data_IF_781599650019
#
_entry.id   IF_781599650019
#
_cell.length_a   1.000
_cell.length_b   1.000
_cell.length_c   1.000
_cell.angle_alpha   90.00
_cell.angle_beta   90.00
_cell.angle_gamma   90.00
#
_symmetry.space_group_name_H-M   'P 1'
#
loop_
_entity.id
_entity.type
_entity.pdbx_description
1 polymer ?
#
# COMPACT_ATOMS: atom_id res chain seq x y z
N UNK A 1 20.06 -14.75 -10.39
CA UNK A 1 19.02 -13.56 -10.20
C UNK A 1 19.09 -13.10 -8.51
N UNK A 2 19.04 -12.47 -8.08
CA UNK A 2 18.90 -11.47 -7.10
C UNK A 2 17.88 -12.21 -6.63
N UNK A 3 17.39 -12.49 -5.79
CA UNK A 3 15.62 -12.39 -4.88
C UNK A 3 15.74 -11.01 -5.36
N UNK A 4 14.43 -10.02 -5.82
CA UNK A 4 13.93 -8.77 -5.53
C UNK A 4 13.58 -9.11 -4.14
N UNK A 5 13.97 -7.97 -3.70
CA UNK A 5 13.34 -7.38 -2.03
C UNK A 5 11.94 -7.07 -2.09
N UNK A 6 11.35 -7.94 -1.00
CA UNK A 6 9.90 -7.34 -0.83
C UNK A 6 9.30 -6.58 -0.42
N UNK A 7 7.99 -6.07 -0.30
CA UNK A 7 7.86 -4.71 0.54
C UNK A 7 7.60 -5.12 1.72
N UNK A 8 7.47 -6.19 2.59
CA UNK A 8 7.48 -6.33 3.61
C UNK A 8 8.89 -6.46 4.23
N UNK A 9 10.17 -6.85 3.17
CA UNK A 9 11.07 -6.54 4.33
C UNK A 9 11.75 -4.92 4.47
N UNK A 10 10.90 -4.27 4.25
CA UNK A 10 10.88 -2.23 4.49
C UNK A 10 11.10 -2.59 5.71
N UNK A 11 12.08 -1.75 6.28
CA UNK A 11 12.41 -1.31 7.49
C UNK A 11 11.19 -1.23 8.72
N UNK A 12 10.45 -0.50 8.65
CA UNK A 12 9.45 -0.90 9.69
C UNK A 12 8.56 -2.13 10.04
N UNK A 13 8.36 -2.79 8.26
CA UNK A 13 7.52 -4.05 8.31
C UNK A 13 8.64 -5.38 9.22
N UNK A 14 9.46 -5.28 8.80
CA UNK A 14 10.94 -6.26 9.22
C UNK A 14 11.01 -5.85 10.57
N UNK A 15 10.95 -4.93 11.40
CA UNK A 15 11.33 -4.53 12.84
C UNK A 15 9.85 -5.02 13.67
N UNK A 16 8.33 -4.88 12.79
CA UNK A 16 7.06 -5.22 13.13
C UNK A 16 7.48 -7.11 13.57
N UNK A 17 7.50 -7.54 12.83
CA UNK A 17 7.96 -9.17 12.65
C UNK A 17 8.98 -9.32 13.70
N UNK A 18 10.16 -9.20 13.57
CA UNK A 18 10.86 -9.26 14.42
C UNK A 18 10.40 -9.16 15.87
N UNK A 19 9.39 -8.16 16.37
CA UNK A 19 9.19 -7.95 17.65
C UNK A 19 7.94 -9.50 17.90
N UNK A 20 7.22 -9.52 16.62
CA UNK A 20 6.34 -10.57 16.40
C UNK A 20 6.67 -11.65 16.88
N UNK A 21 7.99 -12.78 16.37
CA UNK A 21 8.95 -13.37 16.61
C UNK A 21 9.15 -13.41 17.83
N UNK A 22 10.08 -12.36 18.51
CA UNK A 22 10.24 -12.37 19.83
C UNK A 22 9.14 -12.32 21.02
N UNK A 23 8.51 -11.76 20.71
CA UNK A 23 6.90 -12.59 22.21
C UNK A 23 6.22 -13.76 21.77
N UNK A 24 6.01 -14.24 20.41
CA UNK A 24 5.78 -15.75 20.16
C UNK A 24 7.32 -16.88 21.00
N UNK A 25 8.08 -16.35 20.87
CA UNK A 25 9.40 -17.08 21.57
C UNK A 25 9.00 -16.75 23.32
N UNK A 26 8.63 -15.89 23.57
CA UNK A 26 8.40 -15.31 24.73
C UNK A 26 6.91 -16.49 25.73
N UNK A 27 6.01 -16.24 24.48
CA UNK A 27 4.95 -17.10 24.87
C UNK A 27 5.32 -18.68 24.99
N UNK A 28 5.40 -19.11 24.00
CA UNK A 28 5.98 -20.72 24.26
C UNK A 28 7.01 -20.90 25.61
N UNK A 29 8.28 -19.80 25.88
CA UNK A 29 8.67 -20.08 27.42
C UNK A 29 7.41 -19.69 28.39
N UNK A 30 6.59 -19.17 28.57
CA UNK A 30 5.80 -18.59 29.54
C UNK A 30 4.94 -20.35 29.94
N UNK A 31 4.25 -20.63 28.69
CA UNK A 31 3.78 -21.99 28.28
C UNK A 31 4.37 -22.97 28.85
N UNK A 32 5.65 -23.14 28.63
CA UNK A 32 6.49 -24.48 29.02
C UNK A 32 6.96 -24.60 30.36
N UNK A 33 7.00 -23.17 31.19
CA UNK A 33 6.99 -22.89 32.58
C UNK A 33 5.90 -22.58 33.51
N UNK A 34 5.18 -23.80 34.51
CA UNK A 34 4.11 -24.36 34.74
C UNK A 34 3.81 -22.59 36.25
N UNK A 35 5.13 -22.52 36.67
CA UNK A 35 5.42 -21.54 38.18
C UNK A 35 5.10 -20.06 37.43
N UNK A 36 5.50 -19.56 36.07
CA UNK A 36 5.34 -18.58 35.34
C UNK A 36 4.39 -17.74 35.81
N UNK A 37 2.72 -19.23 35.45
CA UNK A 37 1.69 -18.48 35.33
C UNK A 37 0.95 -17.72 36.91
N UNK A 38 2.11 -18.27 38.03
CA UNK A 38 1.32 -17.87 39.20
C UNK A 38 2.12 -16.62 39.42
N UNK A 39 3.04 -15.63 38.72
CA UNK A 39 4.02 -15.04 39.03
C UNK A 39 3.68 -13.86 37.91
N UNK A 40 2.99 -14.04 37.01
CA UNK A 40 2.77 -13.13 36.04
C UNK A 40 0.82 -13.61 35.72
N UNK A 41 0.20 -13.08 36.07
CA UNK A 41 -1.17 -13.62 35.86
C UNK A 41 -1.68 -12.93 34.54
N UNK A 42 -1.59 -11.67 34.55
CA UNK A 42 -2.19 -10.71 33.65
C UNK A 42 -1.17 -11.39 32.01
N UNK A 43 -0.83 -12.05 32.26
CA UNK A 43 0.36 -11.93 30.46
C UNK A 43 -0.64 -13.18 29.92
N UNK A 44 -1.60 -13.76 29.91
CA UNK A 44 -2.01 -14.86 29.29
C UNK A 44 -2.96 -13.63 28.07
N UNK A 45 -4.13 -12.73 29.13
CA UNK A 45 -4.62 -11.15 28.39
C UNK A 45 -3.80 -10.61 27.63
N UNK A 46 -2.49 -10.53 27.52
CA UNK A 46 -1.47 -9.91 26.77
C UNK A 46 -1.23 -10.53 25.75
N UNK A 47 -1.03 -12.06 25.54
CA UNK A 47 -0.99 -12.90 24.70
C UNK A 47 -1.87 -12.96 23.32
N UNK A 48 -3.09 -13.14 23.96
CA UNK A 48 -4.62 -12.50 23.22
C UNK A 48 -4.72 -11.64 22.74
N UNK A 49 -4.30 -10.53 23.37
CA UNK A 49 -4.52 -9.26 22.71
C UNK A 49 -3.39 -8.84 21.85
N UNK A 50 -2.27 -9.48 21.87
CA UNK A 50 -0.88 -9.94 20.92
C UNK A 50 -1.60 -10.46 19.69
N UNK A 51 -2.05 -11.92 19.59
CA UNK A 51 -2.24 -12.40 18.16
C UNK A 51 -3.51 -11.87 17.43
N UNK A 52 -4.45 -10.28 18.31
CA UNK A 52 -4.87 -10.11 17.21
C UNK A 52 -4.23 -9.04 16.69
N UNK A 53 -3.56 -8.44 17.32
CA UNK A 53 -2.62 -7.43 16.04
C UNK A 53 -1.97 -8.35 15.70
N UNK A 54 -1.35 -9.24 15.57
CA UNK A 54 -0.77 -10.60 14.78
C UNK A 54 -1.78 -10.83 13.73
N UNK A 55 -2.75 -11.13 13.96
CA UNK A 55 -3.91 -11.67 12.77
C UNK A 55 -4.22 -10.29 11.72
N UNK A 56 -3.68 -9.04 12.39
CA UNK A 56 -3.87 -7.87 12.14
C UNK A 56 -2.51 -7.85 10.54
N UNK A 57 -1.55 -8.31 11.18
CA UNK A 57 -0.14 -8.05 10.79
C UNK A 57 0.06 -9.02 9.60
N UNK A 58 -0.80 -9.99 9.67
CA UNK A 58 -1.15 -11.08 7.77
C UNK A 58 -1.05 -10.10 6.84
N UNK A 59 -1.58 -8.63 6.90
CA UNK A 59 -1.93 -7.50 6.20
C UNK A 59 -0.98 -6.86 5.51
N UNK A 60 0.17 -6.88 5.99
CA UNK A 60 1.58 -6.38 6.00
C UNK A 60 1.99 -7.47 4.28
N UNK A 61 1.92 -8.69 4.46
CA UNK A 61 1.94 -9.16 3.15
C UNK A 61 1.42 -8.96 2.07
N UNK A 62 0.38 -8.18 2.53
CA UNK A 62 -1.16 -7.80 1.45
C UNK A 62 -0.41 -6.96 0.18
N UNK A 63 0.75 -6.19 0.43
CA UNK A 63 1.19 -5.17 -0.50
C UNK A 63 2.32 -6.11 -1.76
N UNK A 64 3.06 -7.02 -1.28
CA UNK A 64 3.43 -8.24 -1.74
C UNK A 64 2.75 -8.70 -2.87
N UNK A 65 1.69 -9.96 -2.15
CA UNK A 65 0.77 -10.56 -3.00
C UNK A 65 0.03 -10.11 -3.53
N UNK A 66 -0.68 -8.42 -3.55
CA UNK A 66 -1.45 -7.93 -4.57
C UNK A 66 0.16 -7.47 -5.89
N UNK A 67 0.78 -6.78 -5.70
CA UNK A 67 1.93 -6.68 -6.32
C UNK A 67 2.51 -7.52 -7.50
N UNK A 68 2.82 -9.24 -6.77
CA UNK A 68 3.20 -10.13 -7.79
C UNK A 68 2.10 -10.29 -8.89
N UNK A 69 0.52 -10.27 -8.57
CA UNK A 69 -0.52 -10.22 -9.48
C UNK A 69 -0.94 -9.40 -10.31
N UNK A 70 -0.81 -8.05 -9.86
CA UNK A 70 -1.06 -6.73 -10.70
C UNK A 70 -0.70 -5.68 -10.94
N UNK A 71 1.42 -5.87 -10.99
CA UNK A 71 1.72 -4.83 -10.76
C UNK A 71 2.23 -5.04 -12.84
N UNK A 72 1.68 -6.14 -13.31
CA UNK A 72 2.53 -6.23 -14.67
C UNK A 72 1.28 -5.51 -15.73
N UNK A 73 0.34 -4.98 -14.81
CA UNK A 73 -1.13 -4.79 -15.09
C UNK A 73 -1.12 -3.02 -14.81
N UNK A 74 0.32 -2.47 -14.66
CA UNK A 74 -0.17 -1.27 -13.86
C UNK A 74 -0.29 -1.05 -12.80
N UNK A 75 -0.89 -1.46 -12.10
CA UNK A 75 -1.14 -1.67 -10.57
C UNK A 75 -0.08 -2.25 -9.63
N UNK A 76 -0.28 -0.41 -8.95
CA UNK A 76 1.05 -0.78 -7.60
C UNK A 76 0.24 -0.82 -6.21
N UNK A 77 0.79 -1.44 -5.46
CA UNK A 77 0.07 -1.22 -4.12
C UNK A 77 0.38 0.07 -3.40
N UNK A 78 -0.30 0.58 -2.51
CA UNK A 78 0.21 2.06 -1.96
C UNK A 78 -0.46 2.04 -0.30
N UNK A 79 0.56 2.69 0.17
CA UNK A 79 0.08 2.88 1.76
C UNK A 79 -1.52 3.44 2.00
N UNK A 80 -2.39 3.84 1.06
CA UNK A 80 -3.55 4.49 1.32
C UNK A 80 -4.35 3.43 0.51
N UNK A 81 -4.61 2.40 -0.17
CA UNK A 81 -5.12 1.61 -0.59
C UNK A 81 -6.04 1.05 0.70
N UNK A 82 -7.22 1.02 -0.01
CA UNK A 82 -8.54 0.14 1.15
C UNK A 82 -7.97 -1.62 0.65
N UNK A 83 -7.80 -1.69 2.38
CA UNK A 83 -6.97 -3.14 2.30
C UNK A 83 -8.20 -4.00 2.48
N UNK A 84 -9.42 -3.86 2.69
CA UNK A 84 -10.72 -4.81 1.87
C UNK A 84 -10.60 -5.01 0.68
N UNK A 85 -10.53 -4.07 -0.15
CA UNK A 85 -10.80 -4.13 -1.79
C UNK A 85 -9.78 -4.60 -2.24
N UNK A 86 -8.22 -4.38 -1.56
CA UNK A 86 -6.76 -5.36 -1.72
C UNK A 86 -7.35 -6.47 -1.45
N UNK A 87 -7.74 -6.97 -0.29
CA UNK A 87 -7.83 -8.77 -0.02
C UNK A 87 -8.71 -9.17 -0.91
N UNK A 88 -10.16 -8.34 -1.48
CA UNK A 88 -11.06 -9.16 -2.46
C UNK A 88 -10.25 -8.92 -3.95
N UNK A 89 -9.93 -7.92 -4.11
CA UNK A 89 -9.23 -8.20 -5.34
C UNK A 89 -8.14 -9.56 -5.73
N UNK A 90 -7.40 -9.67 -4.93
CA UNK A 90 -6.51 -10.98 -4.59
C UNK A 90 -7.53 -12.00 -4.63
N UNK A 91 -8.21 -12.58 -3.96
CA UNK A 91 -8.99 -13.70 -3.81
C UNK A 91 -9.90 -13.72 -5.17
N UNK A 92 -10.79 -12.75 -5.70
CA UNK A 92 -11.13 -12.56 -7.46
C UNK A 92 -10.17 -13.31 -8.11
N UNK A 93 -8.96 -12.35 -8.23
CA UNK A 93 -7.94 -12.85 -9.00
C UNK A 93 -7.49 -14.33 -9.16
N UNK A 94 -7.24 -14.85 -7.78
CA UNK A 94 -6.74 -16.22 -7.71
C UNK A 94 -8.13 -17.23 -7.96
N UNK A 95 -9.35 -17.13 -7.73
CA UNK A 95 -10.65 -17.78 -8.33
C UNK A 95 -11.07 -17.42 -9.42
N UNK A 96 -10.57 -16.93 -10.10
CA UNK A 96 -11.73 -16.10 -11.21
C UNK A 96 -10.80 -15.34 -12.31
N UNK A 97 -9.17 -15.14 -12.26
CA UNK A 97 -8.12 -14.82 -13.08
C UNK A 97 -8.33 -13.35 -13.22
N UNK A 98 -7.13 -12.82 -13.84
CA UNK A 98 -6.99 -11.47 -14.20
C UNK A 98 -8.06 -10.31 -14.65
N UNK A 99 -8.82 -10.60 -15.32
CA UNK A 99 -9.68 -10.03 -16.22
C UNK A 99 -10.72 -9.36 -14.79
N UNK A 100 -11.96 -10.24 -14.44
CA UNK A 100 -12.91 -10.02 -13.12
C UNK A 100 -11.84 -9.29 -12.11
N UNK A 101 -10.83 -9.45 -12.24
CA UNK A 101 -10.08 -8.97 -10.61
C UNK A 101 -9.79 -7.63 -10.95
N UNK A 102 -9.06 -7.11 -11.86
CA UNK A 102 -9.21 -5.97 -12.69
C UNK A 102 -10.49 -5.05 -12.84
N UNK A 103 -11.13 -5.57 -13.45
CA UNK A 103 -12.37 -4.64 -13.48
C UNK A 103 -12.93 -4.39 -11.90
N UNK A 104 -13.36 -5.46 -10.93
CA UNK A 104 -13.03 -5.00 -9.72
C UNK A 104 -12.42 -3.68 -9.26
N UNK A 105 -11.16 -3.94 -9.48
CA UNK A 105 -10.03 -2.91 -9.33
C UNK A 105 -10.54 -1.40 -9.40
N UNK A 106 -11.00 -1.52 -10.79
CA UNK A 106 -11.28 -0.26 -11.52
C UNK A 106 -12.54 0.05 -11.32
N UNK A 107 -13.46 -0.19 -11.06
CA UNK A 107 -15.14 -0.06 -10.31
C UNK A 107 -14.94 0.32 -9.08
N UNK A 108 -13.77 -0.09 -8.50
CA UNK A 108 -13.43 0.46 -6.71
C UNK A 108 -13.17 1.82 -6.73
N UNK A 109 -12.67 2.73 -7.46
CA UNK A 109 -12.73 4.12 -8.04
C UNK A 109 -13.48 4.52 -8.16
N UNK A 110 -14.70 5.30 -6.99
CA UNK A 110 -16.07 5.71 -7.71
C UNK A 110 -15.46 7.52 -6.86
N UNK A 111 -16.71 8.23 -7.19
CA UNK A 111 -16.90 9.70 -6.95
C UNK A 111 -16.34 9.55 -5.60
N UNK A 112 -16.71 9.02 -4.58
CA UNK A 112 -16.01 9.42 -3.04
C UNK A 112 -14.95 8.70 -3.04
N UNK A 113 -14.27 7.94 -3.74
CA UNK A 113 -12.96 7.53 -3.60
C UNK A 113 -11.96 8.66 -3.70
N UNK A 114 -12.25 9.52 -4.80
CA UNK A 114 -11.51 10.42 -5.86
C UNK A 114 -11.93 11.73 -4.65
N UNK A 115 -12.87 12.14 -4.31
CA UNK A 115 -13.00 12.58 -3.23
C UNK A 115 -11.75 13.62 -2.16
N UNK A 116 -11.84 11.86 -1.42
CA UNK A 116 -10.90 11.41 -0.52
C UNK A 116 -9.32 11.80 -1.00
N UNK A 117 -9.16 11.26 -2.08
CA UNK A 117 -7.85 11.59 -3.16
C UNK A 117 -7.39 13.09 -2.91
N UNK A 118 -8.50 13.55 -3.71
CA UNK A 118 -8.10 15.37 -4.24
C UNK A 118 -8.17 15.98 -2.40
N UNK A 119 -9.16 15.75 -1.62
CA UNK A 119 -8.86 16.11 -0.06
C UNK A 119 -7.10 16.42 0.38
N UNK A 120 -6.83 14.65 0.53
CA UNK A 120 -5.78 14.78 1.07
C UNK A 120 -4.49 15.29 -0.02
N UNK A 121 -4.66 15.31 -1.32
CA UNK A 121 -4.11 16.06 -2.22
C UNK A 121 -3.54 17.44 -2.17
N UNK A 122 -4.64 18.44 -1.54
CA UNK A 122 -4.72 19.29 -1.48
C UNK A 122 -4.33 19.78 0.06
N UNK A 123 -3.76 19.00 0.95
CA UNK A 123 -3.08 19.51 1.97
C UNK A 123 -2.22 19.32 1.90
N UNK A 124 -0.99 18.83 0.75
CA UNK A 124 0.32 19.33 0.72
C UNK A 124 0.06 20.33 -0.01
N UNK A 125 1.14 21.61 0.55
CA UNK A 125 1.32 22.67 0.04
C UNK A 125 1.84 22.48 -1.61
N UNK A 126 2.81 21.85 -1.70
CA UNK A 126 3.53 21.75 -2.83
C UNK A 126 2.08 21.30 -4.23
N UNK A 127 1.53 20.02 -3.69
CA UNK A 127 0.45 19.33 -4.63
C UNK A 127 -0.30 20.90 -4.57
N UNK A 128 -1.12 21.31 -3.71
CA UNK A 128 -2.13 22.17 -3.68
C UNK A 128 -1.82 23.19 -4.80
N UNK A 129 -0.64 24.06 -5.50
CA UNK A 129 -0.52 24.77 -6.68
C UNK A 129 -1.17 24.21 -7.90
N UNK A 130 -1.56 22.31 -8.07
CA UNK A 130 -1.83 21.97 -8.89
C UNK A 130 -3.67 21.23 -8.79
N UNK A 131 -4.37 21.59 -7.49
CA UNK A 131 -5.18 21.18 -7.50
C UNK A 131 -6.77 21.36 -8.08
N UNK A 132 -6.50 22.64 -8.96
CA UNK A 132 -7.49 22.62 -10.20
C UNK A 132 -7.31 21.62 -10.81
N UNK A 133 -5.85 21.03 -11.42
CA UNK A 133 -5.83 19.79 -12.62
C UNK A 133 -6.44 18.78 -11.93
N UNK A 134 -6.18 18.72 -10.81
CA UNK A 134 -6.77 17.02 -10.18
C UNK A 134 -8.45 17.15 -10.11
N UNK A 135 -9.21 18.68 -10.19
CA UNK A 135 -10.28 18.47 -10.09
C UNK A 135 -11.07 18.01 -11.29
N UNK A 136 -9.74 19.12 -12.22
CA UNK A 136 -10.75 18.81 -13.69
C UNK A 136 -10.45 17.06 -14.16
N UNK A 137 -9.62 16.60 -13.91
CA UNK A 137 -9.46 15.23 -13.83
C UNK A 137 -10.33 14.56 -13.25
N UNK A 138 -10.67 14.61 -12.22
CA UNK A 138 -12.37 14.36 -11.59
C UNK A 138 -13.16 14.13 -12.16
N UNK A 139 -13.88 15.60 -12.96
CA UNK A 139 -14.40 15.76 -13.92
C UNK A 139 -14.81 15.16 -15.03
N UNK A 140 -13.53 15.22 -15.39
CA UNK A 140 -13.19 13.99 -16.63
C UNK A 140 -13.53 12.71 -16.56
N UNK A 141 -12.73 12.00 -15.70
CA UNK A 141 -13.15 10.65 -15.18
C UNK A 141 -14.78 10.14 -14.96
N UNK A 142 -15.01 10.93 -14.26
CA UNK A 142 -16.76 10.38 -13.92
C UNK A 142 -17.50 10.83 -15.20
N UNK A 143 -17.12 11.41 -16.22
CA UNK A 143 -18.25 11.56 -17.18
C UNK A 143 -17.35 10.82 -18.65
N UNK A 144 -16.32 9.73 -17.70
CA UNK A 144 -15.98 8.52 -18.64
C UNK A 144 -15.07 9.31 -19.68
N UNK A 145 -14.37 10.88 -20.02
CA UNK A 145 -13.86 10.51 -20.91
C UNK A 145 -11.81 10.39 -20.89
N UNK A 146 -11.98 9.24 -20.56
CA UNK A 146 -10.52 8.98 -20.55
C UNK A 146 -9.58 9.40 -21.37
N UNK A 147 -9.61 9.75 -22.40
CA UNK A 147 -8.84 10.15 -22.96
C UNK A 147 -8.34 11.86 -23.26
N UNK A 148 -8.87 12.28 -22.01
CA UNK A 148 -8.43 13.78 -22.11
C UNK A 148 -8.12 13.99 -20.29
N UNK A 149 -8.48 12.53 -19.51
CA UNK A 149 -8.39 12.43 -18.27
C UNK A 149 -6.41 11.83 -17.78
N UNK A 150 -6.67 10.77 -18.91
CA UNK A 150 -5.40 9.81 -18.31
C UNK A 150 -4.23 10.97 -19.04
N UNK A 151 -3.82 11.61 -20.38
CA UNK A 151 -2.80 12.53 -20.33
C UNK A 151 -2.76 13.80 -19.50
N UNK A 152 -3.64 14.33 -18.89
CA UNK A 152 -4.01 15.47 -17.81
C UNK A 152 -2.88 14.63 -16.38
N UNK A 153 -3.94 13.39 -16.08
CA UNK A 153 -3.10 12.83 -15.22
C UNK A 153 -1.20 12.25 -15.38
N UNK A 154 -0.82 12.13 -16.33
CA UNK A 154 0.40 12.09 -16.54
C UNK A 154 1.29 12.87 -16.51
N UNK A 155 0.59 13.73 -17.00
CA UNK A 155 1.39 15.49 -16.97
C UNK A 155 1.68 16.24 -15.57
N UNK A 156 0.26 15.97 -14.74
CA UNK A 156 -0.20 16.21 -13.65
C UNK A 156 1.30 15.42 -12.19
N UNK A 157 1.77 13.83 -12.85
CA UNK A 157 2.72 13.07 -12.06
C UNK A 157 3.89 13.60 -12.29
N UNK A 158 4.12 14.11 -14.01
CA UNK A 158 5.41 14.73 -14.24
C UNK A 158 5.78 15.94 -13.20
N UNK A 159 4.76 17.00 -13.20
CA UNK A 159 4.93 17.84 -13.05
C UNK A 159 4.65 18.25 -11.18
N UNK A 160 4.18 16.80 -10.52
CA UNK A 160 4.34 16.70 -9.24
C UNK A 160 5.84 16.35 -8.88
N UNK A 161 6.39 15.41 -9.62
CA UNK A 161 7.89 15.03 -8.85
C UNK A 161 8.73 15.68 -9.16
N UNK A 162 8.45 17.03 -10.37
CA UNK A 162 9.11 17.99 -10.60
C UNK A 162 9.15 18.58 -9.64
N UNK A 163 8.04 19.13 -9.19
CA UNK A 163 7.79 20.33 -8.32
C UNK A 163 8.91 19.51 -6.60
N UNK A 164 8.81 18.34 -6.21
CA UNK A 164 9.44 18.06 -4.95
C UNK A 164 10.95 18.07 -5.47
N UNK A 165 11.33 16.89 -6.37
CA UNK A 165 12.56 16.40 -6.73
C UNK A 165 13.77 17.78 -7.18
N UNK A 166 13.10 18.73 -7.42
CA UNK A 166 13.70 20.04 -7.76
C UNK A 166 14.34 20.09 -9.10
N UNK A 167 13.72 19.79 -10.33
CA UNK A 167 13.92 20.13 -11.72
C UNK A 167 14.07 18.09 -12.29
N UNK A 168 13.78 17.17 -11.55
CA UNK A 168 13.81 15.92 -12.25
C UNK A 168 12.40 15.51 -12.50
N UNK A 169 11.80 15.68 -13.98
CA UNK A 169 10.27 15.17 -14.07
C UNK A 169 10.03 13.47 -13.78
N UNK A 170 9.36 12.86 -13.46
CA UNK A 170 9.25 11.28 -13.35
C UNK A 170 9.51 10.75 -14.26
N UNK A 171 9.17 10.92 -15.75
CA UNK A 171 9.57 10.50 -16.79
C UNK A 171 10.48 10.76 -17.19
N UNK A 172 11.72 11.16 -16.75
CA UNK A 172 13.10 11.31 -17.06
C UNK A 172 14.06 10.34 -16.62
N UNK A 173 15.01 9.81 -17.64
CA UNK A 173 16.00 9.04 -17.92
C UNK A 173 17.12 9.14 -16.46
N UNK A 174 17.26 7.97 -15.82
CA UNK A 174 18.36 7.75 -14.37
C UNK A 174 17.70 8.24 -13.38
N UNK A 175 16.12 8.63 -13.25
CA UNK A 175 15.72 8.85 -11.75
C UNK A 175 15.95 7.81 -11.27
N UNK A 176 15.96 7.73 -9.94
CA UNK A 176 15.86 7.01 -8.67
C UNK A 176 14.64 7.64 -7.93
N UNK A 177 13.47 7.10 -8.38
CA UNK A 177 12.19 7.23 -7.86
C UNK A 177 11.82 5.97 -5.90
N UNK A 178 13.28 5.46 -6.07
CA UNK A 178 12.67 4.64 -5.01
C UNK A 178 13.11 5.34 -3.60
N UNK A 179 12.02 5.10 -3.12
CA UNK A 179 12.10 6.01 -1.38
C UNK A 179 12.24 4.81 -0.21
N UNK A 180 12.74 5.11 1.06
CA UNK A 180 12.84 4.16 1.82
C UNK A 180 11.44 3.93 3.25
N UNK A 181 11.18 2.65 3.18
CA UNK A 181 10.02 2.58 3.65
C UNK A 181 8.78 2.93 3.33
N UNK A 182 8.70 2.89 1.67
CA UNK A 182 7.87 3.23 0.91
C UNK A 182 7.09 2.42 0.05
N UNK A 183 6.04 1.80 0.22
CA UNK A 183 5.30 0.76 -0.57
C UNK A 183 5.25 1.46 -2.00
N UNK A 184 4.68 2.02 -2.47
CA UNK A 184 4.59 2.55 -3.62
C UNK A 184 5.75 2.95 -4.83
N UNK A 185 6.71 3.66 -3.83
CA UNK A 185 8.43 3.31 -4.27
C UNK A 185 9.25 2.93 -4.06
N UNK A 186 9.17 1.07 -3.49
CA UNK A 186 9.06 0.09 -3.63
C UNK A 186 9.86 -0.26 -5.37
N UNK A 187 11.00 -1.10 -5.36
CA UNK A 187 11.69 -1.60 -5.89
C UNK A 187 10.59 -2.55 -7.05
N UNK A 188 10.11 -3.21 -6.21
CA UNK A 188 8.80 -4.07 -7.01
C UNK A 188 7.81 -3.82 -7.94
N UNK A 189 7.74 -2.13 -7.35
CA UNK A 189 6.45 -1.11 -8.27
C UNK A 189 6.95 -0.20 -9.20
N UNK A 190 8.12 0.02 -9.42
CA UNK A 190 9.28 0.83 -10.35
C UNK A 190 9.57 0.03 -11.69
#
# INVERSE_FOLDING_TARGET
MSKSKKIIDNPTSAELLKQFAAFESLEALYKAFPFARGIFPKMEDAFNEFNKIKKQAEMLEAPDQFNERFANLGWIAYESMNMDVTQKAINIYDAEGKGPAEQFLADSYGEETLKWGILRFNGNCDFRKRVRLAELAREDYLAGRYHACVPLLLSLLDGLVNDVSKHVGFFAENVDLTAWDCIAAHESGL
#
